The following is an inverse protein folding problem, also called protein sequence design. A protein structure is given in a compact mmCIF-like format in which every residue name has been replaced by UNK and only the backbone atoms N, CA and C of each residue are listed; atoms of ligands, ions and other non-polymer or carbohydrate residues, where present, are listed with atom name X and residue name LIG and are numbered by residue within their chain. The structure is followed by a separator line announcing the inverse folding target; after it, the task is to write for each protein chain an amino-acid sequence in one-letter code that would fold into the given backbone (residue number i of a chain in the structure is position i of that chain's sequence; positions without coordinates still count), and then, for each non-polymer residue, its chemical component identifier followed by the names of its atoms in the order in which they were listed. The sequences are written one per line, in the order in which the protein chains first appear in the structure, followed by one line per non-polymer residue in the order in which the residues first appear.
data_IF_900037535718
#
_entry.id   IF_900037535718
#
_cell.length_a   1.000
_cell.length_b   1.000
_cell.length_c   1.000
_cell.angle_alpha   90.00
_cell.angle_beta   90.00
_cell.angle_gamma   90.00
#
_symmetry.space_group_name_H-M   'P 1'
#
loop_
_entity.id
_entity.type
_entity.pdbx_description
1 polymer ?
#
# COMPACT_ATOMS: atom_id res chain seq x y z
N UNK A 1 2.92 -20.84 3.51
CA UNK A 1 2.72 -19.02 3.74
C UNK A 1 2.29 -18.34 4.47
N UNK A 2 1.16 -18.65 5.36
CA UNK A 2 0.86 -18.30 6.23
C UNK A 2 1.58 -17.46 7.91
N UNK A 3 2.80 -18.53 8.35
CA UNK A 3 3.12 -18.79 9.25
C UNK A 3 4.69 -17.65 9.21
N UNK A 4 4.81 -17.83 7.69
CA UNK A 4 6.46 -16.42 7.19
C UNK A 4 5.74 -15.37 6.78
N UNK A 5 4.62 -15.54 6.52
CA UNK A 5 4.26 -13.92 6.66
C UNK A 5 3.91 -13.17 8.02
N UNK A 6 3.03 -13.67 8.90
CA UNK A 6 3.03 -12.98 10.16
C UNK A 6 4.55 -12.83 10.77
N UNK A 7 5.34 -14.32 10.74
CA UNK A 7 6.87 -13.90 11.62
C UNK A 7 7.30 -12.80 10.72
N UNK A 8 7.22 -12.23 9.74
CA UNK A 8 8.02 -10.96 8.80
C UNK A 8 7.53 -10.27 9.34
N UNK A 9 6.11 -9.52 9.19
CA UNK A 9 5.06 -9.44 10.07
C UNK A 9 5.07 -8.01 11.11
N UNK A 10 5.29 -9.47 11.99
CA UNK A 10 6.04 -8.77 13.25
C UNK A 10 7.24 -8.12 13.55
N UNK A 11 7.85 -7.90 12.56
CA UNK A 11 9.36 -7.00 12.04
C UNK A 11 8.66 -5.60 12.22
N UNK A 12 7.36 -5.33 12.34
CA UNK A 12 6.64 -3.49 12.36
C UNK A 12 5.94 -3.79 13.86
N UNK A 13 6.15 -5.17 14.40
CA UNK A 13 5.59 -4.91 15.94
C UNK A 13 3.93 -4.09 15.85
N UNK A 14 3.22 -5.13 15.37
CA UNK A 14 1.69 -4.38 15.04
C UNK A 14 0.97 -4.97 16.18
N UNK A 15 -0.18 -3.82 16.36
CA UNK A 15 -1.12 -4.42 17.50
C UNK A 15 -1.96 -5.05 17.27
N UNK A 16 -2.32 -5.55 15.94
CA UNK A 16 -3.44 -6.42 15.36
C UNK A 16 -2.79 -6.83 13.97
N UNK A 17 -3.10 -8.33 13.64
CA UNK A 17 -2.54 -9.22 13.07
C UNK A 17 -3.92 -9.63 12.42
N UNK A 18 -4.18 -9.66 11.14
CA UNK A 18 -5.38 -10.51 10.07
C UNK A 18 -4.43 -11.55 10.21
N UNK A 19 -5.53 -13.23 10.08
CA UNK A 19 -4.97 -14.27 10.31
C UNK A 19 -6.05 -14.48 8.95
N UNK A 20 -4.96 -15.12 7.64
CA UNK A 20 -5.73 -16.05 6.74
C UNK A 20 -5.68 -17.20 6.83
N UNK A 21 -6.54 -18.02 6.22
CA UNK A 21 -7.06 -19.21 6.25
C UNK A 21 -5.56 -19.85 5.52
N UNK A 22 -4.83 -21.16 5.83
CA UNK A 22 -4.40 -21.98 5.67
C UNK A 22 -4.57 -22.51 3.87
N UNK A 23 -6.26 -22.53 3.99
CA UNK A 23 -6.66 -22.78 3.04
C UNK A 23 -7.64 -22.36 1.93
N UNK A 24 -6.84 -20.99 2.08
CA UNK A 24 -7.68 -19.63 1.40
C UNK A 24 -7.19 -19.78 -0.44
N UNK A 25 -6.34 -20.72 -1.27
CA UNK A 25 -6.42 -21.05 -2.22
C UNK A 25 -7.08 -22.42 -2.34
N UNK A 26 -7.58 -23.16 -1.71
CA UNK A 26 -8.26 -24.47 -1.95
C UNK A 26 -10.02 -24.24 -1.58
N UNK A 27 -10.28 -24.07 -0.48
CA UNK A 27 -11.77 -23.98 -0.09
C UNK A 27 -12.23 -22.98 0.76
N UNK A 28 -13.43 -22.76 1.26
CA UNK A 28 -14.04 -21.97 2.14
C UNK A 28 -13.82 -22.27 3.42
N UNK A 29 -12.63 -21.30 4.20
CA UNK A 29 -12.63 -21.66 5.64
C UNK A 29 -13.42 -22.65 6.48
N UNK A 30 -12.93 -23.52 7.06
CA UNK A 30 -13.93 -24.27 7.94
C UNK A 30 -13.91 -24.03 9.58
N UNK A 31 -14.53 -24.17 10.61
CA UNK A 31 -13.97 -23.54 11.75
C UNK A 31 -12.73 -23.94 12.50
N UNK A 32 -12.47 -25.61 11.82
CA UNK A 32 -11.16 -26.33 11.75
C UNK A 32 -9.69 -25.77 11.91
N UNK A 33 -10.57 -25.20 10.31
CA UNK A 33 -9.25 -24.45 9.77
C UNK A 33 -9.17 -22.85 10.54
N UNK A 34 -9.82 -22.26 10.66
CA UNK A 34 -9.61 -20.84 11.80
C UNK A 34 -9.10 -21.20 12.95
N UNK A 35 -9.41 -21.95 13.48
CA UNK A 35 -8.62 -22.59 14.96
C UNK A 35 -7.36 -23.11 14.84
N UNK A 36 -6.64 -23.89 13.72
CA UNK A 36 -5.97 -24.60 13.01
C UNK A 36 -5.07 -23.03 12.23
N UNK A 37 -5.21 -22.14 11.67
CA UNK A 37 -4.34 -20.96 10.88
C UNK A 37 -4.41 -19.98 11.97
N UNK A 38 -5.01 -19.84 13.26
CA UNK A 38 -4.43 -19.24 14.57
C UNK A 38 -3.88 -19.83 15.56
N UNK A 39 -3.60 -21.03 15.56
CA UNK A 39 -2.87 -21.81 16.29
C UNK A 39 -1.42 -21.33 15.38
N UNK A 40 -1.22 -21.79 14.31
CA UNK A 40 -0.06 -21.56 13.55
C UNK A 40 0.58 -19.78 13.56
N UNK A 41 -0.85 -18.92 13.37
CA UNK A 41 0.01 -17.40 13.87
C UNK A 41 0.33 -17.03 15.22
N UNK A 42 -0.32 -17.93 16.18
CA UNK A 42 0.44 -17.84 17.52
C UNK A 42 1.81 -17.83 17.41
N UNK A 43 1.93 -19.20 17.19
CA UNK A 43 3.40 -19.96 17.16
C UNK A 43 4.36 -18.99 16.34
N UNK A 44 3.62 -18.35 15.04
CA UNK A 44 4.64 -17.46 14.20
C UNK A 44 4.74 -16.41 15.24
N UNK A 45 4.18 -15.73 15.94
CA UNK A 45 4.25 -14.34 17.01
C UNK A 45 4.87 -15.20 17.74
N UNK A 46 4.87 -15.94 18.90
CA UNK A 46 5.34 -16.43 19.88
C UNK A 46 7.11 -16.70 19.54
N UNK A 47 7.56 -17.39 17.65
CA UNK A 47 8.97 -17.21 17.63
C UNK A 47 9.25 -15.99 16.95
N UNK A 48 8.53 -15.23 16.39
CA UNK A 48 9.57 -13.68 16.35
C UNK A 48 9.95 -13.13 18.10
N UNK A 49 8.68 -12.97 19.16
CA UNK A 49 8.81 -12.47 20.07
C UNK A 49 9.99 -13.29 20.84
N UNK A 50 10.07 -14.47 20.59
CA UNK A 50 11.49 -14.99 21.53
C UNK A 50 12.95 -14.47 20.86
N UNK A 51 12.91 -13.94 19.32
CA UNK A 51 14.28 -13.05 19.06
C UNK A 51 13.83 -13.01 17.74
N UNK A 52 13.49 -12.46 17.19
CA UNK A 52 13.78 -12.02 15.67
C UNK A 52 15.07 -11.64 15.34
N UNK A 53 15.75 -11.66 14.09
CA UNK A 53 16.80 -10.07 13.57
C UNK A 53 16.23 -9.12 13.66
N UNK A 54 16.57 -7.81 13.93
CA UNK A 54 16.21 -6.23 13.64
C UNK A 54 16.63 -5.92 12.10
N UNK A 55 15.15 -5.84 11.09
CA UNK A 55 14.82 -5.98 10.44
C UNK A 55 15.27 -4.17 9.78
N UNK A 56 15.31 -3.55 10.78
CA UNK A 56 16.20 -2.19 10.51
C UNK A 56 17.14 -2.20 10.37
N UNK A 57 18.09 -2.90 11.06
CA UNK A 57 19.90 -2.73 10.50
C UNK A 57 20.08 -2.65 9.22
N UNK A 58 19.39 -3.62 8.32
CA UNK A 58 19.67 -3.44 7.05
C UNK A 58 19.75 -2.14 6.33
N UNK A 59 20.38 -1.58 5.65
CA UNK A 59 20.48 -0.42 5.14
C UNK A 59 19.16 -0.19 3.84
N UNK A 60 19.34 -1.50 3.32
CA UNK A 60 18.47 -1.59 2.21
C UNK A 60 16.84 -1.27 2.22
N UNK A 61 16.18 -1.81 4.33
CA UNK A 61 15.14 -1.45 4.20
C UNK A 61 15.12 0.02 4.64
N UNK A 62 15.92 0.54 5.59
CA UNK A 62 16.08 2.12 5.96
C UNK A 62 15.77 2.65 4.60
N UNK A 63 16.66 2.53 3.61
CA UNK A 63 15.94 3.29 2.12
C UNK A 63 14.84 3.36 1.66
N UNK A 64 14.40 2.22 1.44
CA UNK A 64 12.78 1.93 1.81
C UNK A 64 11.76 2.70 2.11
N UNK A 65 12.12 2.20 3.48
CA UNK A 65 11.25 3.57 4.31
C UNK A 65 11.05 4.46 3.83
N UNK A 66 12.60 5.37 3.36
CA UNK A 66 12.41 7.03 3.02
C UNK A 66 11.96 7.17 2.03
N UNK A 67 12.22 6.24 1.35
CA UNK A 67 11.48 6.01 -0.46
C UNK A 67 9.82 6.07 -0.14
N UNK A 68 9.19 5.56 0.73
CA UNK A 68 8.10 5.36 0.36
C UNK A 68 7.45 7.00 1.65
N UNK A 69 7.66 7.19 2.31
CA UNK A 69 7.81 8.27 3.02
C UNK A 69 7.66 9.40 2.13
N UNK A 70 8.95 9.78 1.03
CA UNK A 70 8.73 10.78 0.61
C UNK A 70 7.49 10.38 -0.49
N UNK A 71 7.93 9.77 -1.32
CA UNK A 71 6.82 9.56 -2.31
C UNK A 71 5.33 9.66 -1.60
N UNK A 72 5.03 9.49 -0.61
CA UNK A 72 4.05 9.48 -0.11
C UNK A 72 3.30 10.86 0.65
N UNK A 73 4.62 11.78 0.67
CA UNK A 73 4.35 13.18 1.11
C UNK A 73 3.58 13.93 -0.24
N UNK A 74 5.11 13.45 -1.19
CA UNK A 74 4.23 14.26 -2.64
C UNK A 74 2.79 14.12 -3.16
N UNK A 75 2.26 12.51 -2.82
CA UNK A 75 0.95 12.73 -3.22
C UNK A 75 -0.07 13.22 -2.34
N UNK A 76 0.18 13.55 -0.91
CA UNK A 76 -0.21 14.36 -0.03
C UNK A 76 -0.58 15.76 -0.40
N UNK A 77 0.84 16.14 -0.41
CA UNK A 77 0.70 17.42 -1.27
C UNK A 77 0.05 17.77 -2.33
N UNK A 78 0.01 17.00 -3.37
CA UNK A 78 -0.35 17.07 -4.60
C UNK A 78 -2.36 17.36 -4.30
N UNK A 79 -2.92 16.19 -3.24
CA UNK A 79 -4.07 16.02 -2.55
C UNK A 79 -4.31 17.81 -2.05
N UNK A 80 -3.66 18.12 -1.33
CA UNK A 80 -3.54 19.40 -0.98
C UNK A 80 -3.60 20.76 -1.75
N UNK A 81 -3.12 20.15 -2.99
CA UNK A 81 -3.24 21.57 -4.00
C UNK A 81 -4.51 21.46 -4.63
N UNK A 82 -5.32 20.77 -4.63
CA UNK A 82 -6.54 20.47 -4.87
C UNK A 82 -7.79 21.45 -4.62
N UNK A 83 -7.32 21.37 -3.21
CA UNK A 83 -8.48 22.62 -2.46
C UNK A 83 -8.09 24.11 -2.75
N UNK A 84 -9.37 24.28 -3.24
CA UNK A 84 -9.99 25.68 -3.60
C UNK A 84 -10.00 26.40 -2.26
N UNK A 85 -10.59 26.12 -0.93
CA UNK A 85 -10.89 26.81 0.50
C UNK A 85 -9.67 26.08 1.24
N UNK A 86 -9.65 27.20 1.85
CA UNK A 86 -7.96 26.83 2.74
C UNK A 86 -8.63 27.03 4.34
N UNK A 87 -10.63 26.98 4.21
CA UNK A 87 -10.83 26.63 5.56
C UNK A 87 -11.06 24.80 6.08
N UNK A 88 -10.88 24.59 5.45
CA UNK A 88 -11.29 22.99 5.82
C UNK A 88 -9.84 22.50 5.32
N UNK A 89 -9.10 21.44 6.41
CA UNK A 89 -8.17 20.81 5.77
C UNK A 89 -8.19 20.11 4.72
N UNK A 90 -7.73 19.95 3.40
CA UNK A 90 -7.86 18.95 1.94
C UNK A 90 -7.60 17.53 2.66
N UNK A 91 -7.05 17.32 3.71
CA UNK A 91 -7.07 15.66 3.78
C UNK A 91 -8.10 15.19 4.70
N UNK A 92 -9.31 16.05 4.87
CA UNK A 92 -10.74 15.64 5.02
C UNK A 92 -12.00 16.20 4.78
N UNK A 93 -11.62 16.48 3.21
CA UNK A 93 -12.66 17.36 2.61
C UNK A 93 -13.28 16.26 1.81
N UNK A 94 -14.36 15.50 1.40
CA UNK A 94 -15.03 15.05 1.04
C UNK A 94 -14.88 15.37 -0.49
N UNK A 95 -15.09 16.53 -0.84
CA UNK A 95 -14.82 17.04 -2.13
C UNK A 95 -13.74 16.70 -3.36
N UNK A 96 -12.24 17.07 -2.28
CA UNK A 96 -11.05 17.21 -2.32
C UNK A 96 -10.85 15.89 -2.71
N UNK A 97 -10.96 15.06 -1.05
CA UNK A 97 -10.65 13.33 -1.84
C UNK A 97 -11.34 12.86 -2.76
N UNK A 98 -12.79 13.46 -3.30
CA UNK A 98 -13.20 12.55 -4.69
C UNK A 98 -12.69 12.67 -5.94
N UNK A 99 -11.99 14.25 -5.80
CA UNK A 99 -11.23 15.06 -7.04
C UNK A 99 -10.38 14.07 -7.37
N UNK A 100 -9.54 14.21 -6.10
CA UNK A 100 -8.26 13.48 -6.00
C UNK A 100 -8.11 11.67 -6.47
N UNK A 101 -9.06 11.05 -6.59
CA UNK A 101 -9.75 9.70 -7.09
C UNK A 101 -10.03 10.15 -8.47
N UNK A 102 -10.87 10.77 -8.75
CA UNK A 102 -11.33 10.82 -10.50
C UNK A 102 -10.04 11.46 -10.85
N UNK A 103 -9.13 12.29 -10.81
CA UNK A 103 -8.26 12.84 -11.56
C UNK A 103 -6.87 11.92 -11.23
N UNK A 104 -6.78 10.98 -10.80
CA UNK A 104 -6.10 10.21 -10.51
C UNK A 104 -4.79 10.00 -9.55
N UNK A 105 -4.80 11.13 -8.83
CA UNK A 105 -3.62 11.59 -7.52
C UNK A 105 -3.80 10.49 -6.97
N UNK A 106 -4.79 9.94 -6.45
CA UNK A 106 -5.33 8.91 -5.60
C UNK A 106 -5.82 7.90 -6.72
N UNK A 107 -5.01 6.43 -7.04
CA UNK A 107 -5.38 5.69 -8.05
C UNK A 107 -5.03 4.25 -7.83
N UNK A 108 -5.68 3.76 -8.07
CA UNK A 108 -5.02 1.82 -7.65
C UNK A 108 -5.23 0.92 -9.05
N UNK A 109 -4.56 -0.04 -9.02
CA UNK A 109 -4.99 -1.02 -10.46
C UNK A 109 -6.32 -1.39 -10.59
N UNK A 110 -7.03 -1.68 -9.53
CA UNK A 110 -8.29 -2.26 -9.41
C UNK A 110 -9.81 -1.07 -9.50
N UNK A 111 -8.95 0.02 -9.84
CA UNK A 111 -10.12 0.88 -10.27
C UNK A 111 -10.21 0.89 -11.68
N UNK A 112 -9.45 -0.03 -12.32
CA UNK A 112 -9.65 -0.29 -13.62
C UNK A 112 -11.18 -0.21 -14.10
N UNK A 113 -11.73 0.56 -15.01
CA UNK A 113 -12.93 0.72 -15.46
C UNK A 113 -14.37 1.13 -14.51
N UNK A 114 -14.05 1.89 -12.94
CA UNK A 114 -14.48 2.87 -12.33
C UNK A 114 -15.26 3.93 -12.71
N UNK A 115 -16.55 4.07 -12.72
CA UNK A 115 -17.01 5.19 -13.28
C UNK A 115 -16.61 6.90 -13.02
N UNK A 116 -15.87 6.53 -11.45
CA UNK A 116 -15.75 7.39 -10.70
C UNK A 116 -14.05 7.60 -10.09
N UNK A 117 -13.49 6.93 -10.70
CA UNK A 117 -11.97 6.49 -10.68
C UNK A 117 -11.42 6.91 -12.00
N UNK A 118 -9.91 7.35 -11.63
CA UNK A 118 -9.15 7.30 -12.97
C UNK A 118 -8.88 5.88 -13.10
N UNK A 119 -8.24 4.71 -12.77
CA UNK A 119 -7.70 3.71 -12.99
C UNK A 119 -6.92 3.47 -13.68
N UNK A 120 -6.07 4.13 -14.22
CA UNK A 120 -5.35 4.39 -14.88
C UNK A 120 -3.55 4.41 -14.08
N UNK A 121 -3.49 3.96 -13.30
CA UNK A 121 -1.83 3.43 -12.82
C UNK A 121 -1.61 2.02 -12.88
N UNK A 122 -0.47 1.69 -13.19
CA UNK A 122 0.18 0.80 -13.84
C UNK A 122 1.33 0.49 -12.54
N UNK A 123 1.19 -0.72 -11.96
CA UNK A 123 2.19 -1.00 -11.07
C UNK A 123 3.08 -2.42 -10.86
N UNK A 124 4.24 -2.84 -10.84
CA UNK A 124 5.16 -4.05 -10.66
C UNK A 124 5.85 -4.54 -9.93
N UNK A 125 6.34 -5.49 -9.45
CA UNK A 125 6.66 -5.90 -8.39
C UNK A 125 8.58 -5.78 -9.69
N UNK A 126 9.34 -5.26 -8.76
CA UNK A 126 10.90 -4.85 -9.08
C UNK A 126 11.72 -4.94 -8.15
N UNK A 127 12.54 -5.95 -7.93
CA UNK A 127 13.35 -6.52 -7.08
C UNK A 127 12.48 -6.18 -5.44
N UNK A 128 11.40 -7.23 -5.17
CA UNK A 128 10.76 -7.26 -4.29
C UNK A 128 10.39 -6.17 -3.95
N UNK A 129 9.87 -5.29 -4.66
CA UNK A 129 9.15 -3.79 -4.16
C UNK A 129 8.21 -3.74 -5.62
N UNK A 130 6.78 -3.55 -5.00
CA UNK A 130 5.60 -2.54 -5.61
C UNK A 130 5.98 -1.20 -6.06
N UNK A 131 5.87 -0.70 -6.98
CA UNK A 131 6.21 0.33 -7.47
C UNK A 131 5.17 0.39 -8.97
N UNK A 132 5.19 1.93 -9.34
CA UNK A 132 4.50 2.09 -10.44
C UNK A 132 5.68 2.37 -11.59
N UNK A 133 4.57 2.07 -12.91
CA UNK A 133 5.76 1.56 -13.86
C UNK A 133 4.75 3.06 -14.80
N UNK A 134 6.05 3.18 -16.12
CA UNK A 134 5.16 3.65 -16.69
C UNK A 134 4.79 2.65 -18.14
N UNK A 135 4.06 3.30 -19.06
CA UNK A 135 3.56 2.34 -20.46
C UNK A 135 4.82 1.47 -20.86
N UNK A 136 6.15 1.86 -20.70
CA UNK A 136 7.65 1.12 -21.24
C UNK A 136 7.71 -0.33 -19.92
N UNK A 137 6.65 -0.22 -19.04
CA UNK A 137 7.54 -1.29 -17.83
C UNK A 137 8.45 -0.45 -16.75
N UNK A 138 9.08 0.52 -17.28
CA UNK A 138 10.07 1.26 -16.46
C UNK A 138 9.04 2.01 -15.36
N UNK A 139 9.88 1.71 -13.76
CA UNK A 139 9.93 2.36 -12.72
C UNK A 139 9.57 3.77 -12.84
N UNK A 140 8.38 4.52 -12.33
CA UNK A 140 8.41 5.50 -12.19
C UNK A 140 8.25 6.17 -11.09
N UNK A 141 9.09 7.71 -10.69
CA UNK A 141 8.62 8.37 -9.34
C UNK A 141 7.44 9.23 -9.14
N UNK A 142 6.53 8.91 -7.96
CA UNK A 142 5.45 9.88 -7.40
C UNK A 142 5.62 11.03 -7.97
N UNK A 143 6.42 11.82 -8.48
CA UNK A 143 6.82 13.23 -8.69
C UNK A 143 6.52 12.81 -10.06
N UNK A 144 7.14 12.37 -11.15
CA UNK A 144 6.57 11.94 -12.77
C UNK A 144 5.40 11.77 -12.53
N UNK A 145 5.05 10.81 -11.75
CA UNK A 145 3.36 10.49 -11.91
C UNK A 145 2.75 11.43 -11.67
N UNK A 146 2.49 12.20 -11.04
CA UNK A 146 1.84 13.65 -10.25
C UNK A 146 1.54 14.73 -11.20
N UNK A 147 2.87 14.98 -11.73
CA UNK A 147 3.00 15.61 -13.28
C UNK A 147 2.17 15.36 -14.09
N UNK A 148 2.38 13.89 -14.75
CA UNK A 148 1.46 13.68 -15.80
C UNK A 148 0.21 13.95 -15.34
N UNK A 149 -0.47 13.39 -14.42
CA UNK A 149 -1.67 13.41 -13.44
C UNK A 149 -2.24 14.61 -13.98
N UNK A 150 -1.53 15.96 -13.33
CA UNK A 150 -1.64 17.38 -13.60
C UNK A 150 -1.79 17.79 -14.89
N UNK A 151 -0.52 17.40 -15.54
CA UNK A 151 -0.58 18.24 -16.92
C UNK A 151 -1.91 17.79 -17.69
N UNK A 152 -2.64 16.32 -17.67
CA UNK A 152 -3.84 15.52 -18.22
C UNK A 152 -4.88 16.71 -18.00
N UNK A 153 -5.05 17.49 -16.57
CA UNK A 153 -6.28 18.26 -16.26
C UNK A 153 -6.16 19.23 -16.68
N UNK A 154 -4.94 20.05 -16.92
CA UNK A 154 -5.16 21.54 -17.81
C UNK A 154 -5.50 21.25 -19.36
N UNK A 155 -5.48 20.26 -20.14
CA UNK A 155 -5.49 19.64 -21.80
C UNK A 155 -7.31 19.50 -21.31
#
# INVERSE_FOLDING_TARGET
HLATSIYLQMALKPDIIHIVGYTEADHAATAEDVIESSTIARRAIENAMRGAPDMLSDPKVKNRINWLLHEAQITLNAIRFLSANSSIDPLIDPHVLAQSVITGIMDAPQLKNNPYASGTISTRIINGSCKSVSKTGKAISEQLRIEAVLKKREE
#
